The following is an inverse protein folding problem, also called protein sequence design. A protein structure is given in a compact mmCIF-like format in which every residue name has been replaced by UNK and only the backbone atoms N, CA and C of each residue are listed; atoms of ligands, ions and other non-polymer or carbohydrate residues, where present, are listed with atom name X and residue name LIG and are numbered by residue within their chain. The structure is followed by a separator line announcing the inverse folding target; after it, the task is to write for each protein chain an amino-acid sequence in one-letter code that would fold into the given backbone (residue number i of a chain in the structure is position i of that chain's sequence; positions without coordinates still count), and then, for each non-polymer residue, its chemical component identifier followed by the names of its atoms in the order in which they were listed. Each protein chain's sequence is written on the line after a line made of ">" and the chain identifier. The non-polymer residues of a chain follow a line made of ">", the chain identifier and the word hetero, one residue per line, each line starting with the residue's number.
data_IF_321790294422
#
_entry.id   IF_321790294422
#
_cell.length_a   1.000
_cell.length_b   1.000
_cell.length_c   1.000
_cell.angle_alpha   90.00
_cell.angle_beta   90.00
_cell.angle_gamma   90.00
#
_symmetry.space_group_name_H-M   'P 1'
#
loop_
_entity.id
_entity.type
_entity.pdbx_description
1 polymer ?
#
# COMPACT_ATOMS: atom_id res chain seq x y z
N UNK A 1 24.00 -22.78 -7.80
CA UNK A 1 25.49 -22.87 -7.52
C UNK A 1 26.07 -23.66 -6.26
N UNK A 2 26.49 -25.01 -6.26
CA UNK A 2 27.04 -25.88 -4.88
C UNK A 2 27.63 -25.00 -4.05
N UNK A 3 27.34 -24.68 -3.03
CA UNK A 3 27.88 -23.79 -2.12
C UNK A 3 28.45 -24.97 -0.96
N UNK A 4 29.29 -24.42 -0.52
CA UNK A 4 30.18 -25.00 0.85
C UNK A 4 29.53 -25.60 1.64
N UNK A 5 29.48 -27.10 1.99
CA UNK A 5 28.72 -27.59 3.06
C UNK A 5 29.54 -27.95 4.77
N UNK A 6 28.62 -27.29 5.42
CA UNK A 6 29.15 -27.19 6.91
C UNK A 6 29.54 -28.56 7.43
N UNK A 7 29.96 -28.78 8.61
CA UNK A 7 30.18 -29.99 9.23
C UNK A 7 29.22 -30.34 10.54
N UNK A 8 28.89 -28.64 11.14
CA UNK A 8 27.96 -28.47 12.03
C UNK A 8 26.93 -27.43 11.60
N UNK A 9 26.23 -26.98 11.46
CA UNK A 9 24.76 -25.79 11.00
C UNK A 9 25.74 -24.74 11.64
N UNK A 10 25.72 -23.28 11.13
CA UNK A 10 26.25 -22.18 11.39
C UNK A 10 24.67 -21.15 11.50
N UNK A 11 24.91 -20.47 12.76
CA UNK A 11 23.53 -19.79 13.29
C UNK A 11 23.64 -18.42 12.32
N UNK A 12 22.79 -17.92 11.30
CA UNK A 12 22.92 -16.67 10.62
C UNK A 12 22.02 -15.50 11.56
N UNK A 13 22.38 -14.64 11.79
CA UNK A 13 21.18 -13.46 12.47
C UNK A 13 21.00 -12.15 11.27
N UNK A 14 19.71 -12.43 11.24
CA UNK A 14 19.77 -10.66 10.19
C UNK A 14 18.95 -9.96 11.22
N UNK A 15 19.36 -8.93 11.11
CA UNK A 15 18.26 -7.45 11.79
C UNK A 15 18.20 -6.81 11.02
N UNK A 16 16.74 -6.44 10.56
CA UNK A 16 16.16 -5.75 9.58
C UNK A 16 15.37 -4.06 10.04
N UNK A 17 15.07 -3.44 9.46
CA UNK A 17 14.49 -2.50 9.31
C UNK A 17 13.25 -2.61 9.54
N UNK A 18 11.68 -1.38 10.23
CA UNK A 18 10.78 -1.90 9.55
C UNK A 18 10.09 -1.81 8.27
N UNK A 19 11.25 -0.71 7.37
CA UNK A 19 10.82 -0.20 6.12
C UNK A 19 11.35 -1.40 5.33
N UNK A 20 12.10 -2.15 5.72
CA UNK A 20 12.57 -3.72 4.81
C UNK A 20 11.44 -4.18 4.61
N UNK A 21 10.26 -4.14 5.64
CA UNK A 21 9.19 -5.74 5.58
C UNK A 21 7.95 -4.97 5.98
N UNK A 22 7.79 -3.43 5.53
CA UNK A 22 6.58 -3.02 5.72
C UNK A 22 5.47 -3.30 4.81
N UNK A 23 5.52 -4.31 3.49
CA UNK A 23 4.39 -4.93 3.21
C UNK A 23 4.49 -6.83 3.42
N UNK A 24 5.50 -7.17 4.29
CA UNK A 24 5.10 -7.92 4.38
C UNK A 24 5.00 -8.97 5.71
N UNK A 25 4.56 -9.84 5.98
CA UNK A 25 3.75 -10.30 7.42
C UNK A 25 5.45 -10.68 7.88
N UNK A 26 5.89 -10.43 9.14
CA UNK A 26 7.04 -10.63 9.79
C UNK A 26 7.16 -11.98 10.28
N UNK A 27 5.67 -12.32 10.79
CA UNK A 27 5.99 -13.94 11.59
C UNK A 27 5.80 -15.11 9.57
N UNK A 28 6.10 -14.52 8.91
CA UNK A 28 6.28 -15.06 7.47
C UNK A 28 7.78 -15.07 7.02
N UNK A 29 8.59 -14.41 7.98
CA UNK A 29 10.28 -14.02 7.69
C UNK A 29 10.79 -15.53 7.27
N UNK A 30 11.96 -15.60 5.77
CA UNK A 30 12.67 -16.72 6.15
C UNK A 30 13.67 -16.07 5.14
N UNK A 31 14.80 -16.90 5.50
CA UNK A 31 16.05 -16.98 4.75
C UNK A 31 16.37 -17.85 3.71
N UNK A 32 16.54 -17.55 2.43
CA UNK A 32 16.09 -17.87 1.31
C UNK A 32 17.12 -18.35 0.66
N UNK A 33 17.60 -19.04 -0.72
CA UNK A 33 18.71 -19.23 -1.50
C UNK A 33 18.27 -19.43 -2.61
N UNK A 34 18.51 -19.28 -3.60
CA UNK A 34 18.43 -19.94 -4.79
C UNK A 34 18.83 -20.75 -5.13
N UNK A 35 18.21 -22.35 -5.87
CA UNK A 35 18.91 -22.84 -6.07
C UNK A 35 19.37 -23.20 -7.51
N UNK A 36 18.62 -22.26 -8.73
CA UNK A 36 18.40 -22.20 -10.01
C UNK A 36 17.38 -22.13 -10.46
N UNK A 37 16.29 -22.59 -9.95
CA UNK A 37 14.54 -22.54 -10.43
C UNK A 37 14.03 -22.06 -9.40
N UNK A 38 14.16 -21.87 -8.29
CA UNK A 38 13.46 -21.18 -6.98
C UNK A 38 14.16 -20.81 -5.80
N UNK A 39 13.77 -19.67 -4.98
CA UNK A 39 13.88 -19.49 -4.24
C UNK A 39 13.68 -20.78 -2.96
N UNK A 40 14.20 -21.39 -2.32
CA UNK A 40 14.21 -22.07 -1.39
C UNK A 40 14.81 -22.03 -0.09
N UNK A 41 14.00 -22.78 1.09
CA UNK A 41 14.20 -22.36 3.02
C UNK A 41 16.05 -22.62 3.10
N UNK A 42 16.46 -22.06 3.23
CA UNK A 42 18.09 -22.40 3.76
C UNK A 42 17.74 -22.34 4.88
N UNK A 43 16.82 -22.85 5.83
CA UNK A 43 16.99 -23.21 7.53
C UNK A 43 16.99 -24.83 7.33
N UNK A 44 17.87 -25.23 7.98
CA UNK A 44 18.45 -26.75 8.62
C UNK A 44 17.70 -27.02 10.17
N UNK A 45 17.23 -25.90 10.58
CA UNK A 45 16.56 -26.11 11.88
C UNK A 45 15.43 -24.96 12.38
N UNK A 46 14.83 -24.94 13.33
CA UNK A 46 14.10 -24.21 13.61
C UNK A 46 14.55 -22.59 13.55
N UNK A 47 13.39 -21.56 12.90
CA UNK A 47 13.91 -20.22 12.91
C UNK A 47 13.24 -19.60 14.59
N UNK A 48 14.09 -18.85 15.12
CA UNK A 48 13.80 -17.86 16.04
C UNK A 48 13.92 -16.69 15.70
N UNK A 49 12.71 -16.14 15.65
CA UNK A 49 12.09 -14.83 15.24
C UNK A 49 11.62 -13.76 16.23
N UNK A 50 12.04 -12.76 16.30
CA UNK A 50 12.11 -11.50 17.22
C UNK A 50 11.22 -10.10 16.64
N UNK A 51 10.13 -10.69 16.52
CA UNK A 51 9.36 -9.48 15.27
C UNK A 51 9.33 -8.40 15.68
N UNK A 52 9.20 -8.11 17.37
CA UNK A 52 8.63 -6.68 18.03
C UNK A 52 10.57 -5.92 17.86
N UNK A 53 11.63 -6.50 17.79
CA UNK A 53 12.89 -6.74 18.24
C UNK A 53 13.71 -6.65 16.52
N UNK A 54 13.23 -6.77 15.61
CA UNK A 54 13.03 -6.53 14.07
C UNK A 54 14.57 -7.48 13.62
N UNK A 55 14.82 -8.65 14.41
CA UNK A 55 15.34 -9.63 13.87
C UNK A 55 14.85 -11.45 14.19
N UNK A 56 15.53 -11.99 13.27
CA UNK A 56 15.71 -13.29 13.07
C UNK A 56 16.48 -14.55 12.98
N UNK A 57 17.04 -15.09 13.65
CA UNK A 57 18.29 -16.08 13.65
C UNK A 57 17.48 -17.67 13.31
N UNK A 58 18.48 -18.18 12.57
CA UNK A 58 18.19 -19.72 11.94
C UNK A 58 19.67 -20.94 11.88
N UNK A 59 19.81 -21.59 12.11
CA UNK A 59 21.07 -22.20 11.58
C UNK A 59 20.61 -22.70 9.87
N UNK A 60 21.93 -23.01 9.34
CA UNK A 60 22.09 -23.17 8.18
C UNK A 60 23.00 -23.89 8.03
N UNK A 61 23.14 -24.88 6.86
CA UNK A 61 23.74 -26.11 6.40
C UNK A 61 24.88 -25.88 5.55
N UNK A 62 24.65 -24.86 4.68
CA UNK A 62 25.75 -24.65 3.86
C UNK A 62 25.71 -23.20 3.73
N UNK A 63 26.82 -22.79 2.62
CA UNK A 63 26.96 -21.49 2.78
C UNK A 63 26.70 -21.02 0.78
N UNK A 64 25.81 -19.56 1.13
CA UNK A 64 25.31 -19.32 -0.31
C UNK A 64 24.93 -18.18 0.06
N UNK A 65 24.49 -17.41 -1.12
CA UNK A 65 24.07 -16.19 -0.79
C UNK A 65 22.80 -16.38 -0.84
N UNK A 66 22.27 -15.70 0.11
CA UNK A 66 20.89 -15.73 0.94
C UNK A 66 20.07 -14.61 0.95
N UNK A 67 18.79 -14.46 0.45
CA UNK A 67 17.66 -13.34 0.88
C UNK A 67 17.05 -13.77 1.61
N UNK A 68 16.61 -12.66 2.89
CA UNK A 68 14.87 -12.75 3.42
C UNK A 68 14.14 -12.20 2.92
N UNK A 69 13.31 -13.28 2.89
CA UNK A 69 11.89 -13.11 2.10
C UNK A 69 10.63 -13.34 2.70
N UNK A 70 9.60 -13.12 2.61
CA UNK A 70 8.29 -13.35 3.41
C UNK A 70 7.25 -13.28 2.29
N UNK A 71 6.18 -14.01 3.04
CA UNK A 71 4.99 -14.00 2.25
C UNK A 71 3.92 -12.37 2.19
N UNK A 72 3.90 -11.26 0.81
CA UNK A 72 3.10 -9.95 1.47
C UNK A 72 2.13 -10.07 1.97
N UNK A 73 1.99 -9.42 3.46
CA UNK A 73 0.74 -9.03 3.37
C UNK A 73 -0.58 -8.63 2.85
N UNK A 74 -1.80 -9.67 2.13
CA UNK A 74 -2.35 -9.12 1.01
C UNK A 74 -3.22 -7.77 1.44
N UNK A 75 -2.33 -7.17 1.42
CA UNK A 75 -3.08 -5.47 1.71
C UNK A 75 -3.94 -5.91 -0.04
N UNK A 76 -4.98 -5.47 0.33
CA UNK A 76 -5.89 -5.45 -1.71
C UNK A 76 -5.41 -3.92 -2.31
N UNK A 77 -4.16 -4.46 -2.77
CA UNK A 77 -3.91 -3.12 -4.05
C UNK A 77 -4.39 -3.40 -5.34
N UNK A 78 -5.68 -3.69 -4.80
CA UNK A 78 -7.07 -3.18 -5.43
C UNK A 78 -6.88 -1.47 -4.73
N UNK A 79 -6.27 -0.87 -6.04
CA UNK A 79 -6.31 0.05 -6.38
C UNK A 79 -8.26 -0.06 -6.69
N UNK A 80 -9.11 0.97 -5.82
CA UNK A 80 -10.50 1.24 -6.14
C UNK A 80 -10.67 1.38 -7.65
N UNK A 81 -11.04 0.42 -8.55
CA UNK A 81 -11.56 1.07 -9.85
C UNK A 81 -12.97 1.13 -9.57
N UNK A 82 -12.55 2.72 -8.95
CA UNK A 82 -13.87 3.36 -9.35
C UNK A 82 -14.79 3.08 -10.04
N UNK A 83 -16.07 2.15 -9.86
CA UNK A 83 -17.52 2.18 -10.22
C UNK A 83 -17.63 3.25 -11.79
N UNK A 84 -17.67 2.89 -12.59
CA UNK A 84 -18.53 3.85 -13.26
C UNK A 84 -19.88 4.59 -13.13
N UNK A 85 -19.83 5.58 -12.03
CA UNK A 85 -21.07 5.44 -11.15
C UNK A 85 -20.92 6.39 -10.17
N UNK A 86 -19.94 7.31 -10.11
CA UNK A 86 -19.70 8.67 -8.75
C UNK A 86 -20.39 9.24 -9.45
N UNK A 87 -20.31 9.34 -10.85
CA UNK A 87 -21.41 10.32 -11.34
C UNK A 87 -22.55 10.37 -11.35
N UNK A 88 -23.36 9.90 -10.96
CA UNK A 88 -24.25 9.71 -10.41
C UNK A 88 -25.70 9.89 -9.49
N UNK A 89 -24.51 10.27 -8.47
CA UNK A 89 -25.40 10.57 -6.65
C UNK A 89 -25.31 11.92 -6.58
N UNK A 90 -24.41 13.01 -6.85
CA UNK A 90 -24.17 14.08 -5.97
C UNK A 90 -24.92 15.40 -7.33
N UNK A 91 -25.23 14.36 -8.41
CA UNK A 91 -25.60 15.53 -9.50
C UNK A 91 -26.86 16.33 -8.85
N UNK A 92 -27.94 15.70 -8.13
CA UNK A 92 -29.02 16.10 -7.94
C UNK A 92 -28.96 18.00 -7.19
N UNK A 93 -28.23 17.51 -6.09
CA UNK A 93 -27.85 18.63 -5.46
C UNK A 93 -26.93 19.69 -6.03
N UNK A 94 -26.29 19.17 -7.35
CA UNK A 94 -25.21 20.51 -7.37
C UNK A 94 -26.11 21.36 -8.45
N UNK A 95 -26.87 20.77 -9.47
CA UNK A 95 -28.17 20.85 -10.03
C UNK A 95 -28.94 22.29 -9.23
N UNK A 96 -29.55 21.42 -8.20
CA UNK A 96 -30.10 22.67 -7.64
C UNK A 96 -29.53 23.73 -7.34
N UNK A 97 -27.91 23.59 -6.44
CA UNK A 97 -27.10 24.59 -6.23
C UNK A 97 -27.07 25.93 -7.58
N UNK A 98 -26.77 25.28 -8.68
CA UNK A 98 -26.47 25.98 -9.91
C UNK A 98 -27.50 26.55 -10.15
N UNK A 99 -28.74 26.25 -10.17
CA UNK A 99 -30.28 26.52 -10.59
C UNK A 99 -30.46 28.11 -9.58
N UNK A 100 -30.40 27.39 -8.16
CA UNK A 100 -30.35 28.83 -7.20
C UNK A 100 -29.08 29.85 -6.93
N UNK A 101 -28.22 29.68 -7.90
CA UNK A 101 -27.01 30.89 -8.27
C UNK A 101 -28.08 31.27 -9.35
N UNK A 102 -28.59 30.55 -10.35
CA UNK A 102 -29.11 31.45 -11.81
C UNK A 102 -30.12 32.06 -11.20
N UNK A 103 -30.94 31.90 -10.90
CA UNK A 103 -32.35 32.66 -9.48
C UNK A 103 -32.20 34.13 -9.10
N UNK A 104 -31.07 33.68 -8.13
CA UNK A 104 -30.28 34.68 -7.32
C UNK A 104 -29.76 36.05 -7.82
N UNK A 105 -28.94 35.53 -9.26
CA UNK A 105 -28.36 36.48 -10.45
C UNK A 105 -29.18 37.18 -10.58
N UNK A 106 -30.25 36.37 -11.68
CA UNK A 106 -31.15 36.79 -12.31
C UNK A 106 -32.08 38.16 -11.73
N UNK A 107 -33.09 37.71 -10.30
CA UNK A 107 -33.52 38.60 -9.54
C UNK A 107 -32.56 40.00 -9.07
N UNK A 108 -31.12 40.11 -9.10
CA UNK A 108 -30.61 40.80 -8.44
C UNK A 108 -29.92 41.56 -10.02
N UNK A 109 -29.74 40.97 -10.70
CA UNK A 109 -29.96 41.89 -11.95
C UNK A 109 -31.19 42.59 -12.65
N UNK A 110 -32.45 41.98 -12.66
CA UNK A 110 -33.66 42.43 -12.72
C UNK A 110 -33.55 43.45 -11.56
N UNK A 111 -33.38 43.39 -10.52
CA UNK A 111 -33.71 44.31 -9.35
C UNK A 111 -32.77 45.65 -9.64
N UNK A 112 -31.41 45.22 -10.33
CA UNK A 112 -30.41 46.65 -10.62
C UNK A 112 -31.23 47.29 -12.06
N UNK A 113 -31.94 46.63 -12.67
CA UNK A 113 -32.41 46.80 -14.23
C UNK A 113 -33.22 47.80 -13.70
N UNK A 114 -34.55 47.53 -13.11
CA UNK A 114 -35.34 47.76 -12.44
C UNK A 114 -35.59 49.25 -11.71
N UNK A 115 -34.35 49.52 -10.94
CA UNK A 115 -33.55 50.36 -9.91
C UNK A 115 -32.97 51.79 -11.28
N UNK A 116 -32.50 51.28 -12.34
CA UNK A 116 -32.06 51.54 -13.36
C UNK A 116 -33.28 52.64 -14.58
N UNK A 117 -33.74 51.54 -14.62
CA UNK A 117 -35.54 52.57 -15.19
C UNK A 117 -36.33 53.52 -14.18
N UNK A 118 -36.44 53.44 -12.90
CA UNK A 118 -36.50 54.24 -11.83
C UNK A 118 -35.98 55.54 -12.13
N UNK A 119 -34.33 55.82 -12.43
CA UNK A 119 -33.43 56.89 -11.69
C UNK A 119 -32.95 57.34 -12.97
N UNK A 120 -34.20 57.72 -14.11
CA UNK A 120 -33.53 58.51 -14.61
C UNK A 120 -34.88 59.12 -16.06
N UNK A 121 -34.93 60.09 -16.44
CA UNK A 121 -34.59 61.40 -15.46
C UNK A 121 -36.21 61.90 -14.80
#
# INVERSE_FOLDING_TARGET
>A
MPGYVFAKPLTVTIHYSDEDVAEVSEDALGLYYWDGAAWVDAACGPYDRHTDANWLSVPVCHLTEFALLGSSSTLPVGGVTEPPGVAGMTWPWVALGVALIIVVVTIVALGKRRRRCTAGP
#
